data_IF_289347797522
#
_entry.id   IF_289347797522
#
_cell.length_a   1.000
_cell.length_b   1.000
_cell.length_c   1.000
_cell.angle_alpha   90.00
_cell.angle_beta   90.00
_cell.angle_gamma   90.00
#
_symmetry.space_group_name_H-M   'P 1'
#
loop_
_entity.id
_entity.type
_entity.pdbx_description
1 polymer ?
#
# COMPACT_ATOMS: atom_id res chain seq x y z
N UNK A 1 -9.55 19.14 -10.61
CA UNK A 1 -9.61 17.51 -11.09
C UNK A 1 -10.42 17.53 -12.17
N UNK A 2 -10.37 16.15 -12.92
CA UNK A 2 -11.06 16.08 -14.30
C UNK A 2 -12.49 15.91 -13.30
N UNK A 3 -13.56 16.19 -13.82
CA UNK A 3 -15.05 16.22 -13.50
C UNK A 3 -15.57 14.55 -12.86
N UNK A 4 -15.46 13.52 -13.89
CA UNK A 4 -15.70 12.42 -13.68
C UNK A 4 -15.40 11.52 -12.15
N UNK A 5 -13.73 12.29 -11.47
CA UNK A 5 -13.11 12.18 -10.48
C UNK A 5 -14.08 13.02 -9.31
N UNK A 6 -14.22 14.10 -9.63
CA UNK A 6 -15.13 15.03 -9.16
C UNK A 6 -16.80 14.09 -8.65
N UNK A 7 -17.15 13.65 -9.74
CA UNK A 7 -18.11 12.38 -9.09
C UNK A 7 -18.29 11.51 -8.63
N UNK A 8 -16.87 11.05 -8.70
CA UNK A 8 -17.36 9.25 -8.10
C UNK A 8 -16.58 9.31 -6.62
N UNK A 9 -15.19 10.62 -6.67
CA UNK A 9 -14.64 10.40 -5.41
C UNK A 9 -15.60 11.37 -4.50
N UNK A 10 -15.59 12.58 -4.87
CA UNK A 10 -16.37 14.15 -4.51
C UNK A 10 -18.15 14.15 -3.87
N UNK A 11 -18.43 12.98 -4.78
CA UNK A 11 -19.96 12.60 -4.61
C UNK A 11 -20.29 11.15 -4.03
N UNK A 12 -19.47 10.40 -4.10
CA UNK A 12 -19.40 8.92 -4.07
C UNK A 12 -20.35 7.68 -5.13
N UNK A 13 -20.67 8.90 -6.33
CA UNK A 13 -21.30 8.12 -7.03
C UNK A 13 -20.36 7.12 -7.65
N UNK A 14 -21.01 6.02 -7.01
CA UNK A 14 -20.82 4.45 -7.54
C UNK A 14 -20.84 4.18 -8.91
N UNK A 15 -22.09 4.60 -9.29
CA UNK A 15 -22.79 4.27 -10.45
C UNK A 15 -22.55 4.69 -11.68
N UNK A 16 -21.31 5.79 -11.25
CA UNK A 16 -20.29 6.35 -12.46
C UNK A 16 -19.06 5.88 -12.80
N UNK A 17 -18.47 5.12 -11.65
CA UNK A 17 -17.70 4.84 -11.57
C UNK A 17 -16.77 3.72 -12.46
N UNK A 18 -17.70 3.24 -13.13
CA UNK A 18 -16.70 2.25 -14.37
C UNK A 18 -16.80 3.07 -15.54
N UNK A 19 -17.50 4.49 -15.65
CA UNK A 19 -16.61 4.96 -16.78
C UNK A 19 -15.58 5.63 -16.28
N UNK A 20 -14.82 5.87 -15.91
CA UNK A 20 -13.62 6.06 -15.62
C UNK A 20 -12.30 5.62 -16.66
N UNK A 21 -13.04 4.47 -16.99
CA UNK A 21 -12.10 3.41 -17.77
C UNK A 21 -12.65 3.90 -19.37
N UNK A 22 -13.34 4.24 -19.58
CA UNK A 22 -13.74 5.15 -21.06
C UNK A 22 -12.90 6.28 -21.08
N UNK A 23 -12.17 6.82 -20.13
CA UNK A 23 -10.81 7.67 -20.24
C UNK A 23 -10.24 7.84 -20.56
N UNK A 24 -9.40 7.99 -21.44
CA UNK A 24 -7.81 8.65 -21.98
C UNK A 24 -6.84 8.65 -20.27
N UNK A 25 -5.99 7.96 -20.60
CA UNK A 25 -5.08 8.18 -19.53
C UNK A 25 -4.41 9.51 -19.34
N UNK A 26 -4.22 10.09 -20.66
CA UNK A 26 -3.61 11.54 -20.68
C UNK A 26 -4.54 12.56 -20.21
N UNK A 27 -6.06 12.33 -20.67
CA UNK A 27 -6.89 13.57 -20.11
C UNK A 27 -6.85 13.37 -18.69
N UNK A 28 -6.91 12.35 -18.09
CA UNK A 28 -6.94 12.30 -16.38
C UNK A 28 -5.63 12.65 -15.40
N UNK A 29 -4.31 13.04 -16.42
CA UNK A 29 -3.17 12.49 -15.77
C UNK A 29 -2.77 13.94 -14.39
N UNK A 30 -3.50 15.36 -14.93
CA UNK A 30 -3.22 16.20 -14.10
C UNK A 30 -4.22 15.97 -13.00
N UNK A 31 -4.44 15.10 -12.96
CA UNK A 31 -5.87 14.95 -11.73
C UNK A 31 -5.75 14.32 -10.61
N UNK A 32 -4.95 13.02 -10.91
CA UNK A 32 -4.29 11.58 -10.31
C UNK A 32 -4.16 12.26 -8.83
N UNK A 33 -3.13 13.31 -8.75
CA UNK A 33 -2.65 13.67 -7.42
C UNK A 33 -3.72 14.22 -6.29
N UNK A 34 -4.70 15.13 -6.88
CA UNK A 34 -5.93 15.42 -6.33
C UNK A 34 -6.85 14.34 -5.87
N UNK A 35 -7.28 13.56 -6.83
CA UNK A 35 -8.04 11.87 -6.35
C UNK A 35 -7.31 10.93 -5.63
N UNK A 36 -5.96 11.21 -5.81
CA UNK A 36 -5.35 10.41 -4.59
C UNK A 36 -5.79 10.83 -2.85
N UNK A 37 -5.61 12.23 -2.91
CA UNK A 37 -5.48 12.98 -1.45
C UNK A 37 -7.05 12.82 -1.05
N UNK A 38 -8.17 12.72 -2.18
CA UNK A 38 -9.53 12.30 -1.88
C UNK A 38 -9.92 11.54 -1.69
N UNK A 39 -9.05 10.35 -2.12
CA UNK A 39 -8.96 8.84 -1.42
C UNK A 39 -8.51 8.66 -0.44
N UNK A 40 -7.59 9.48 0.51
CA UNK A 40 -7.18 9.61 1.56
C UNK A 40 -8.04 10.01 2.78
N UNK A 41 -8.37 11.32 2.31
CA UNK A 41 -9.72 11.89 3.04
C UNK A 41 -10.72 11.00 3.22
N UNK A 42 -11.14 10.17 1.93
CA UNK A 42 -12.65 8.75 2.24
C UNK A 42 -12.03 7.90 2.91
N UNK A 43 -10.96 7.62 2.85
CA UNK A 43 -10.19 5.92 3.47
C UNK A 43 -10.30 6.31 5.21
N UNK A 44 -9.32 7.75 5.13
CA UNK A 44 -9.39 8.47 7.23
C UNK A 44 -10.86 8.19 7.36
N UNK A 45 -12.24 8.05 6.67
CA UNK A 45 -13.41 8.61 7.55
C UNK A 45 -13.52 7.46 8.67
N UNK A 46 -14.64 8.00 9.39
CA UNK A 46 -14.55 6.87 10.66
C UNK A 46 -16.01 5.37 10.36
N UNK A 47 -16.55 6.10 9.86
CA UNK A 47 -17.46 5.01 8.94
C UNK A 47 -16.76 3.99 7.77
N UNK A 48 -15.27 4.01 7.26
CA UNK A 48 -15.42 4.01 6.11
C UNK A 48 -15.37 2.21 5.88
N UNK A 49 -14.53 1.61 7.14
CA UNK A 49 -14.61 0.17 7.22
C UNK A 49 -16.03 -0.41 7.50
N UNK A 50 -16.97 0.26 7.41
CA UNK A 50 -18.74 -0.04 7.47
C UNK A 50 -19.26 -0.06 5.97
N UNK A 51 -18.51 1.04 5.27
CA UNK A 51 -19.14 1.96 4.17
C UNK A 51 -19.11 1.32 2.52
N UNK A 52 -19.50 0.03 2.66
CA UNK A 52 -19.08 -0.78 1.34
C UNK A 52 -19.13 0.17 0.24
N UNK A 53 -19.83 1.15 -0.25
CA UNK A 53 -20.24 2.22 -1.56
C UNK A 53 -18.72 2.81 -1.12
N UNK A 54 -18.35 3.32 -0.14
CA UNK A 54 -17.32 4.18 -0.24
C UNK A 54 -15.90 3.28 -0.53
N UNK A 55 -15.72 2.09 -0.31
CA UNK A 55 -14.70 0.82 -0.25
C UNK A 55 -14.57 0.43 -1.48
N UNK A 56 -15.77 0.35 -2.30
CA UNK A 56 -15.80 -0.16 -3.98
C UNK A 56 -15.49 1.56 -4.79
N UNK A 57 -15.38 2.76 -4.01
CA UNK A 57 -15.35 3.67 -4.87
C UNK A 57 -13.92 3.86 -5.26
N UNK A 58 -13.27 3.81 -3.62
CA UNK A 58 -11.92 3.75 -3.65
C UNK A 58 -11.34 2.60 -4.16
N UNK A 59 -11.37 1.91 -4.16
CA UNK A 59 -11.05 0.52 -5.18
C UNK A 59 -10.62 0.51 -6.64
N UNK A 60 -12.00 1.23 -7.47
CA UNK A 60 -11.93 1.14 -8.65
C UNK A 60 -10.82 2.38 -8.86
N UNK A 61 -10.92 3.59 -8.01
CA UNK A 61 -10.09 4.72 -8.22
C UNK A 61 -8.92 4.01 -7.98
N UNK A 62 -8.64 3.88 -7.45
CA UNK A 62 -6.74 3.59 -6.80
C UNK A 62 -6.47 2.69 -8.40
N UNK A 63 -7.33 1.57 -8.96
CA UNK A 63 -6.98 0.54 -9.67
C UNK A 63 -7.11 1.36 -11.41
N UNK A 64 -7.49 2.80 -11.61
CA UNK A 64 -7.52 3.33 -12.27
C UNK A 64 -6.67 4.23 -12.21
N UNK A 65 -6.07 5.22 -11.75
CA UNK A 65 -5.43 5.97 -11.26
C UNK A 65 -3.99 5.20 -11.38
N UNK A 66 -3.74 4.18 -10.71
CA UNK A 66 -2.43 3.37 -11.12
C UNK A 66 -1.76 3.25 -11.89
N UNK A 67 -3.21 2.30 -13.12
CA UNK A 67 -3.30 2.73 -14.59
C UNK A 67 -2.96 3.81 -15.38
N UNK A 68 -3.35 4.84 -15.17
CA UNK A 68 -2.78 5.96 -16.00
C UNK A 68 -1.88 6.24 -15.60
N UNK A 69 -0.98 6.16 -14.48
CA UNK A 69 0.15 6.57 -14.14
C UNK A 69 1.12 5.64 -15.28
N UNK A 70 1.01 4.24 -15.17
CA UNK A 70 1.61 3.19 -15.66
C UNK A 70 1.52 3.33 -17.02
N UNK A 71 0.61 4.02 -17.62
CA UNK A 71 0.39 3.99 -19.29
C UNK A 71 1.31 5.23 -19.69
N UNK A 72 1.03 6.37 -18.65
CA UNK A 72 1.56 7.82 -19.30
C UNK A 72 2.78 7.71 -18.29
N UNK A 73 3.52 7.00 -17.85
CA UNK A 73 4.94 6.65 -16.88
C UNK A 73 4.79 8.09 -16.21
N UNK A 74 3.91 8.35 -15.30
CA UNK A 74 4.29 9.56 -14.20
C UNK A 74 4.24 9.49 -13.23
N UNK A 75 4.58 8.39 -12.86
CA UNK A 75 5.19 8.43 -11.67
C UNK A 75 5.56 9.14 -10.45
N UNK A 76 6.47 9.79 -11.09
CA UNK A 76 7.57 10.53 -10.44
C UNK A 76 6.77 12.10 -9.76
N UNK A 77 5.41 12.81 -11.03
CA UNK A 77 4.73 13.18 -10.84
C UNK A 77 3.61 13.19 -9.91
N UNK A 78 3.55 12.06 -9.41
CA UNK A 78 2.18 11.57 -8.55
C UNK A 78 2.99 10.71 -7.09
N UNK A 79 4.35 10.57 -6.89
CA UNK A 79 4.74 9.66 -6.20
C UNK A 79 4.80 10.03 -4.82
N UNK A 80 4.55 11.19 -4.40
CA UNK A 80 4.31 12.24 -3.35
C UNK A 80 2.72 11.60 -2.85
N UNK A 81 1.57 11.91 -3.99
CA UNK A 81 0.44 12.44 -3.23
C UNK A 81 0.13 10.46 -2.87
N UNK A 82 0.73 9.36 -3.81
CA UNK A 82 0.37 7.99 -3.85
C UNK A 82 0.91 7.42 -2.12
N UNK A 83 2.67 7.61 -1.99
CA UNK A 83 2.87 7.86 -0.35
C UNK A 83 2.42 8.58 0.57
N UNK A 84 1.79 9.34 0.06
CA UNK A 84 0.95 10.06 1.62
C UNK A 84 -0.37 9.07 2.04
N UNK A 85 -1.08 8.69 0.17
CA UNK A 85 -2.03 7.48 0.99
C UNK A 85 -1.71 6.38 1.11
N UNK A 86 -0.36 5.92 1.19
CA UNK A 86 0.19 4.78 1.59
C UNK A 86 0.40 4.64 3.02
N UNK A 87 1.11 5.84 3.30
CA UNK A 87 1.15 6.31 4.85
C UNK A 87 -0.05 6.38 5.67
N UNK A 88 -0.98 6.69 5.53
CA UNK A 88 -1.97 7.08 5.88
C UNK A 88 -2.72 5.61 6.18
N UNK A 89 -2.71 4.66 5.80
CA UNK A 89 -2.72 3.59 6.08
C UNK A 89 -2.25 2.68 7.13
N UNK A 90 -1.05 3.14 7.64
CA UNK A 90 -0.61 3.37 9.27
C UNK A 90 -1.25 3.40 10.06
N UNK A 91 -2.23 4.10 10.09
CA UNK A 91 -2.74 4.53 11.42
C UNK A 91 -4.05 4.22 11.38
N UNK A 92 -4.38 2.79 10.57
CA UNK A 92 -5.20 2.10 10.91
C UNK A 92 -4.62 0.50 10.76
N UNK A 93 -5.33 -0.39 11.48
CA UNK A 93 -5.56 -1.65 11.63
C UNK A 93 -5.33 -2.65 9.94
N UNK A 94 -4.24 -3.22 9.90
CA UNK A 94 -4.08 -3.84 9.08
C UNK A 94 -4.10 -5.36 9.04
N UNK A 95 -3.86 -5.83 10.39
CA UNK A 95 -4.02 -6.96 10.36
C UNK A 95 -5.26 -7.71 10.03
N UNK A 96 -5.29 -8.77 9.12
CA UNK A 96 -6.20 -9.77 8.78
C UNK A 96 -7.96 -9.80 9.35
N UNK A 97 -8.48 -9.45 9.55
CA UNK A 97 -9.86 -10.22 10.61
C UNK A 97 -10.44 -11.36 10.34
N UNK A 98 -10.05 -11.67 9.18
CA UNK A 98 -10.71 -13.50 9.12
C UNK A 98 -9.44 -14.07 8.29
N UNK A 99 -9.73 -15.35 8.20
CA UNK A 99 -8.64 -16.37 7.30
C UNK A 99 -8.62 -15.56 6.03
N UNK A 100 -7.71 -15.36 5.55
CA UNK A 100 -7.84 -14.47 3.91
C UNK A 100 -8.24 -13.07 3.55
N UNK A 101 -8.88 -12.57 4.48
CA UNK A 101 -9.63 -11.25 4.03
C UNK A 101 -8.61 -10.00 4.75
N UNK A 102 -8.15 -9.52 3.76
CA UNK A 102 -7.30 -8.47 4.12
C UNK A 102 -8.53 -7.25 4.07
N UNK A 103 -8.29 -6.03 5.26
CA UNK A 103 -8.89 -5.13 5.51
C UNK A 103 -9.00 -4.07 4.46
N UNK A 104 -9.70 -3.47 4.32
CA UNK A 104 -9.84 -2.04 3.30
C UNK A 104 -8.46 -1.76 3.00
N UNK A 105 -7.85 -0.58 4.17
CA UNK A 105 -6.42 -0.48 4.22
C UNK A 105 -5.21 -1.20 4.17
N UNK A 106 -5.48 -2.33 4.21
CA UNK A 106 -4.41 -3.11 3.58
C UNK A 106 -4.65 -3.62 2.08
N UNK A 107 -5.72 -3.44 1.84
CA UNK A 107 -5.88 -3.70 0.37
C UNK A 107 -5.23 -2.52 -0.79
N UNK A 108 -5.69 -1.26 0.02
CA UNK A 108 -5.01 0.45 -0.56
C UNK A 108 -3.81 -0.19 -0.62
N UNK A 109 -3.31 -0.41 0.55
CA UNK A 109 -1.92 -0.17 0.93
C UNK A 109 -1.31 -1.38 0.19
N UNK A 110 -1.53 -2.45 -0.27
CA UNK A 110 -1.33 -3.58 -1.16
C UNK A 110 -0.96 -2.58 -2.70
N UNK A 111 -2.37 -2.60 -2.85
CA UNK A 111 -2.12 -2.23 -4.63
C UNK A 111 -1.17 -0.56 -5.29
N UNK A 112 -0.95 0.16 -3.75
CA UNK A 112 -0.24 1.20 -4.23
C UNK A 112 0.81 0.74 -3.45
N UNK A 113 1.67 -0.66 -3.43
CA UNK A 113 2.82 -0.88 -2.75
C UNK A 113 2.81 -1.66 -4.68
N UNK A 114 1.88 -2.21 -4.89
CA UNK A 114 2.81 -2.57 -6.36
C UNK A 114 2.63 -1.77 -7.28
N UNK A 115 1.94 -0.43 -7.23
CA UNK A 115 2.32 0.51 -8.08
C UNK A 115 3.81 1.08 -7.89
N UNK A 116 4.03 1.29 -6.58
CA UNK A 116 5.33 1.79 -6.18
C UNK A 116 6.74 0.81 -6.99
N UNK A 117 6.26 -0.35 -6.27
CA UNK A 117 7.17 -1.48 -6.58
C UNK A 117 7.88 -1.87 -8.20
N UNK A 118 6.32 -1.71 -9.13
CA UNK A 118 6.72 -1.75 -10.34
C UNK A 118 7.54 -0.44 -11.20
N UNK A 119 7.78 0.52 -9.88
CA UNK A 119 8.67 1.44 -10.32
C UNK A 119 9.84 1.97 -9.70
N UNK A 120 10.66 0.59 -9.11
CA UNK A 120 11.37 0.79 -8.35
C UNK A 120 12.67 1.02 -8.54
N UNK A 121 12.83 1.05 -10.13
CA UNK A 121 14.01 1.80 -11.03
C UNK A 121 13.81 3.24 -10.75
N UNK A 122 13.09 3.86 -10.36
CA UNK A 122 13.13 5.33 -10.38
C UNK A 122 13.64 5.85 -8.46
N UNK A 123 15.01 6.56 -8.91
CA UNK A 123 15.01 7.29 -7.67
C UNK A 123 14.91 8.24 -7.12
N UNK A 124 13.95 8.76 -7.01
CA UNK A 124 13.17 9.77 -7.05
C UNK A 124 12.02 9.28 -6.08
N UNK A 125 11.08 8.02 -6.43
CA UNK A 125 9.77 7.58 -5.86
C UNK A 125 10.89 6.61 -4.74
N UNK A 126 11.84 6.25 -5.20
CA UNK A 126 12.06 5.15 -3.52
C UNK A 126 12.65 6.11 -2.71
N UNK A 127 12.89 7.06 -2.34
CA UNK A 127 13.39 7.98 -2.00
C UNK A 127 12.12 8.14 -1.46
N UNK A 128 11.25 8.67 -1.20
CA UNK A 128 9.68 8.76 -0.79
C UNK A 128 9.23 7.33 -0.21
N UNK A 129 9.24 6.22 -0.69
CA UNK A 129 8.63 5.24 -0.80
C UNK A 129 9.70 4.52 0.61
N UNK A 130 11.01 4.26 1.09
CA UNK A 130 11.61 3.83 1.47
C UNK A 130 11.26 4.07 3.33
N UNK A 131 11.45 5.53 3.56
CA UNK A 131 10.87 5.26 4.88
C UNK A 131 9.68 4.91 5.31
N UNK A 132 8.19 4.85 4.36
CA UNK A 132 6.99 4.46 4.45
C UNK A 132 6.96 2.73 4.78
N UNK A 133 7.93 2.46 3.30
CA UNK A 133 7.88 0.44 3.28
C UNK A 133 8.26 -0.12 5.04
N UNK A 134 9.76 0.75 5.57
CA UNK A 134 10.11 0.31 6.82
C UNK A 134 9.06 0.29 8.28
N UNK A 135 8.53 1.44 7.91
CA UNK A 135 7.33 1.36 8.80
C UNK A 135 6.23 0.16 8.86
N UNK A 136 6.06 -0.02 7.51
CA UNK A 136 4.94 -1.22 7.03
C UNK A 136 5.27 -2.60 7.94
N UNK A 137 6.84 -3.03 7.75
CA UNK A 137 6.95 -3.74 8.51
C UNK A 137 6.65 -4.50 9.88
N UNK A 138 6.42 -3.39 10.70
CA UNK A 138 6.08 -3.53 11.54
C UNK A 138 4.61 -3.77 11.96
N UNK A 139 4.04 -3.64 11.16
CA UNK A 139 2.19 -3.42 11.45
C UNK A 139 1.37 -4.60 11.26
N UNK A 140 1.99 -6.16 11.45
CA UNK A 140 1.64 -7.49 11.64
C UNK A 140 1.25 -7.86 10.57
N UNK A 141 1.03 -7.35 9.68
CA UNK A 141 0.25 -7.91 8.18
C UNK A 141 1.38 -8.99 7.74
N UNK A 142 1.18 -9.90 7.76
CA UNK A 142 2.94 -10.59 7.05
C UNK A 142 2.52 -10.26 5.61
N UNK A 143 1.57 -10.77 4.82
CA UNK A 143 1.48 -10.40 3.18
C UNK A 143 2.66 -9.07 2.57
N UNK A 144 2.23 -7.83 3.32
CA UNK A 144 2.46 -6.78 3.50
C UNK A 144 3.92 -6.79 4.03
N UNK A 145 4.01 -7.19 5.05
CA UNK A 145 5.73 -7.38 5.55
C UNK A 145 6.69 -8.22 4.78
N UNK A 146 6.14 -9.05 3.99
CA UNK A 146 6.97 -9.80 2.70
C UNK A 146 7.46 -9.32 2.08
N UNK A 147 5.55 -8.38 0.99
CA UNK A 147 6.11 -7.11 0.06
C UNK A 147 7.11 -6.15 0.49
N UNK A 148 7.03 -5.94 2.17
CA UNK A 148 8.18 -4.44 2.26
C UNK A 148 9.42 -4.91 2.11
N UNK A 149 9.54 -6.39 2.54
CA UNK A 149 11.23 -7.02 3.03
C UNK A 149 11.34 -7.25 1.10
N UNK A 150 10.57 -7.26 0.76
CA UNK A 150 11.16 -7.72 -1.14
C UNK A 150 11.54 -6.47 -1.75
N UNK A 151 10.72 -5.49 -1.46
CA UNK A 151 11.35 -4.12 -1.84
C UNK A 151 12.24 -3.47 -1.64
N UNK A 152 12.43 -3.44 0.11
CA UNK A 152 13.67 -3.19 0.90
C UNK A 152 14.70 -3.59 -0.07
N UNK A 153 15.12 -5.01 0.35
CA UNK A 153 15.99 -5.74 -0.78
C UNK A 153 16.45 -5.11 -1.49
N UNK A 154 15.22 -4.65 -3.20
CA UNK A 154 15.61 -3.91 -4.37
C UNK A 154 16.27 -2.80 -4.26
N UNK A 155 15.25 -2.09 -2.87
CA UNK A 155 16.06 -1.00 -2.73
C UNK A 155 17.91 -0.80 -2.00
N UNK A 156 17.90 -1.61 -1.26
CA UNK A 156 19.36 -2.13 -0.77
C UNK A 156 20.20 -2.43 -2.25
N UNK A 157 19.84 -3.01 -3.23
CA UNK A 157 20.94 -3.22 -4.57
C UNK A 157 20.96 -2.04 -5.24
N UNK A 158 19.79 -1.53 -5.40
CA UNK A 158 19.93 0.03 -6.09
C UNK A 158 20.40 1.06 -5.46
N UNK A 159 20.46 1.57 -4.52
CA UNK A 159 20.35 2.47 -3.33
C UNK A 159 20.42 2.53 -2.00
N UNK A 160 21.45 1.65 -1.83
CA UNK A 160 21.53 1.50 -0.25
C UNK A 160 21.62 2.31 0.59
N UNK A 161 22.23 3.84 0.50
CA UNK A 161 22.63 4.72 0.84
C UNK A 161 21.04 5.40 1.61
N UNK A 162 19.82 5.19 0.89
CA UNK A 162 18.41 5.01 1.58
C UNK A 162 17.95 4.55 2.74
N UNK A 163 18.76 3.12 2.89
CA UNK A 163 18.39 2.60 3.97
C UNK A 163 19.24 2.73 5.78
N UNK A 164 20.50 4.03 5.02
CA UNK A 164 21.57 3.76 6.23
C UNK A 164 20.60 4.28 7.44
N UNK A 165 19.85 5.44 7.62
CA UNK A 165 18.59 5.48 8.40
C UNK A 165 18.14 4.69 9.22
N UNK A 166 17.11 3.46 8.25
CA UNK A 166 16.65 2.60 9.07
C UNK A 166 16.85 1.06 9.37
N UNK A 167 18.51 1.20 9.07
CA UNK A 167 19.17 0.42 9.42
C UNK A 167 19.13 -1.03 11.15
N UNK A 168 18.59 0.07 11.71
CA UNK A 168 18.23 -0.35 13.28
C UNK A 168 17.21 -0.57 13.76
N UNK A 169 15.55 -0.15 12.78
CA UNK A 169 14.80 -0.29 12.17
C UNK A 169 14.28 -1.79 11.53
N UNK A 170 14.84 -2.10 10.60
CA UNK A 170 14.64 -3.22 9.79
C UNK A 170 15.31 -4.45 10.49
N UNK A 171 16.68 -3.90 11.07
CA UNK A 171 17.47 -4.93 11.94
C UNK A 171 16.09 -5.74 12.93
N UNK A 172 15.54 -4.71 13.74
CA UNK A 172 14.64 -4.87 14.71
C UNK A 172 13.83 -5.83 14.14
N UNK A 173 12.89 -5.38 13.42
CA UNK A 173 11.97 -6.50 12.29
C UNK A 173 12.28 -8.10 11.68
N UNK A 174 13.67 -7.72 10.91
CA UNK A 174 14.43 -8.85 10.98
C UNK A 174 14.45 -10.15 12.30
N UNK A 175 15.11 -9.25 13.31
CA UNK A 175 14.92 -10.22 14.89
C UNK A 175 14.11 -10.93 15.16
N UNK A 176 12.91 -9.62 14.95
CA UNK A 176 11.41 -10.38 15.38
C UNK A 176 10.76 -11.87 15.02
N UNK A 177 11.02 -11.80 13.10
CA UNK A 177 10.54 -12.87 12.51
C UNK A 177 11.07 -14.19 13.10
N UNK A 178 12.66 -13.75 13.36
CA UNK A 178 13.74 -14.74 13.85
C UNK A 178 13.14 -15.60 15.13
N UNK A 179 12.74 -14.51 15.85
CA UNK A 179 12.23 -15.14 16.91
C UNK A 179 10.96 -15.71 17.83
N UNK A 180 10.15 -15.51 16.39
CA UNK A 180 8.42 -16.16 16.18
C UNK A 180 9.19 -17.73 15.37
N UNK A 181 9.74 -17.61 14.71
CA UNK A 181 10.28 -18.73 13.95
C UNK A 181 10.92 -19.71 15.42
N UNK A 182 11.57 -19.21 15.90
CA UNK A 182 12.61 -20.42 17.02
C UNK A 182 11.57 -20.82 17.97
N UNK A 183 10.84 -19.56 18.16
CA UNK A 183 9.42 -20.56 19.35
C UNK A 183 8.24 -21.39 18.73
N UNK A 184 7.81 -21.17 17.53
CA UNK A 184 7.37 -22.26 16.36
C UNK A 184 8.10 -23.33 16.39
N UNK A 185 9.06 -23.67 16.23
CA UNK A 185 10.32 -24.60 16.43
C UNK A 185 10.11 -25.28 17.65
N UNK A 186 10.90 -24.60 18.60
CA UNK A 186 10.15 -25.09 19.86
C UNK A 186 9.04 -25.97 20.49
N UNK A 187 8.02 -25.47 20.17
CA UNK A 187 6.50 -25.84 20.09
C UNK A 187 6.14 -27.15 19.49
N UNK A 188 6.65 -27.15 18.12
CA UNK A 188 6.99 -28.09 17.67
C UNK A 188 7.08 -29.26 18.07
N UNK A 189 9.01 -28.98 18.27
CA UNK A 189 9.27 -30.40 19.24
C UNK A 189 9.04 -30.92 20.55
N UNK A 190 8.35 -29.62 20.93
CA UNK A 190 7.33 -29.93 22.62
C UNK A 190 6.87 -30.91 22.43
N UNK A 191 5.26 -30.81 20.87
CA UNK A 191 4.45 -31.65 20.95
C UNK A 191 4.91 -33.21 20.29
N UNK A 192 6.01 -33.22 19.51
CA UNK A 192 6.68 -33.94 19.59
C UNK A 192 7.02 -35.40 20.61
N UNK A 193 7.38 -34.53 21.41
CA UNK A 193 8.03 -35.56 22.47
C UNK A 193 7.20 -35.83 23.56
N UNK A 194 5.66 -35.15 23.61
CA UNK A 194 4.54 -35.11 24.11
C UNK A 194 3.64 -36.83 23.61
N UNK A 195 4.07 -36.64 22.18
CA UNK A 195 3.26 -38.24 21.11
C UNK A 195 4.41 -39.37 21.16
N UNK A 196 5.33 -38.99 21.49
CA UNK A 196 6.09 -40.18 21.38
C UNK A 196 6.93 -40.95 23.27
#
# INVERSE_FOLDING_TARGET
MHQLFSLVLGQRDLSRAGDLFSLQDADIEDSLSEALEQIKDISSSTDYLTNDNDQAVVEICITRITTAIRETQSIEKHGKALVALWESCLEHNLKPVGKDEDTPHAKIASDIMSCILQNYNRPPVMALAVPVAVNFLQRGNKELCRNMSSYLSLAAIAKADLLVDHTETIMKSVLQVLKEKLKLRRAFQLKLKIFN
#
